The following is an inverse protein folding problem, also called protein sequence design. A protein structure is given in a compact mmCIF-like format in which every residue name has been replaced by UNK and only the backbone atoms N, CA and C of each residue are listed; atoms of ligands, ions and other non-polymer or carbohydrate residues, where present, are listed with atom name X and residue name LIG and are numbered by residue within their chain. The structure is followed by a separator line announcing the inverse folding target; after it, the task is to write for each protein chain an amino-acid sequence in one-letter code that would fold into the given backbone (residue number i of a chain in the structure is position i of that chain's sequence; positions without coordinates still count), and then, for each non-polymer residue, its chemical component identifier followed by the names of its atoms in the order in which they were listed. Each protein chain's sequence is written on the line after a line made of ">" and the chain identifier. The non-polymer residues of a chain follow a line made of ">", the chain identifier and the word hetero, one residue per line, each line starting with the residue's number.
data_IF_939612591335
#
_entry.id   IF_939612591335
#
_cell.length_a   1.000
_cell.length_b   1.000
_cell.length_c   1.000
_cell.angle_alpha   90.00
_cell.angle_beta   90.00
_cell.angle_gamma   90.00
#
_symmetry.space_group_name_H-M   'P 1'
#
loop_
_entity.id
_entity.type
_entity.pdbx_description
1 polymer ?
#
# COMPACT_ATOMS: atom_id res chain seq x y z
N UNK A 1 -33.18 -23.69 39.40
CA UNK A 1 -33.44 -22.46 39.31
C UNK A 1 -34.32 -21.79 38.65
N UNK A 2 -35.53 -20.72 38.13
CA UNK A 2 -36.16 -20.59 37.50
C UNK A 2 -35.98 -19.35 37.50
N UNK A 3 -35.37 -18.79 36.44
CA UNK A 3 -35.58 -17.10 36.07
C UNK A 3 -36.82 -16.64 36.09
N UNK A 4 -37.02 -15.56 36.81
CA UNK A 4 -38.48 -14.74 37.19
C UNK A 4 -38.41 -14.48 35.22
N UNK A 5 -39.73 -14.58 35.01
CA UNK A 5 -40.33 -13.91 33.33
C UNK A 5 -39.48 -12.76 33.03
N UNK A 6 -39.87 -12.01 34.11
CA UNK A 6 -39.02 -10.33 33.77
C UNK A 6 -37.68 -10.37 33.40
N UNK A 7 -36.94 -11.00 33.94
CA UNK A 7 -35.69 -11.27 33.71
C UNK A 7 -35.19 -11.87 32.45
N UNK A 8 -35.48 -12.93 31.85
CA UNK A 8 -36.01 -12.91 30.58
C UNK A 8 -36.24 -12.26 29.48
N UNK A 9 -37.42 -11.45 29.80
CA UNK A 9 -37.14 -10.33 28.99
C UNK A 9 -36.93 -9.11 28.79
N UNK A 10 -35.84 -9.02 30.39
CA UNK A 10 -34.85 -7.78 29.85
C UNK A 10 -33.97 -8.69 29.25
N UNK A 11 -33.04 -10.06 29.52
CA UNK A 11 -32.26 -10.20 28.75
C UNK A 11 -32.22 -10.54 27.20
N UNK A 12 -33.76 -11.13 27.18
CA UNK A 12 -33.94 -10.57 25.67
C UNK A 12 -33.93 -9.45 24.50
N UNK A 13 -34.34 -8.01 25.73
CA UNK A 13 -34.24 -6.95 25.04
C UNK A 13 -33.10 -6.50 25.05
N UNK A 14 -32.01 -6.92 26.19
CA UNK A 14 -30.48 -6.73 25.89
C UNK A 14 -29.77 -7.17 24.52
N UNK A 15 -30.01 -8.27 24.62
CA UNK A 15 -29.75 -8.64 23.55
C UNK A 15 -29.69 -8.78 21.94
N UNK A 16 -31.36 -8.18 22.10
CA UNK A 16 -31.30 -7.48 20.22
C UNK A 16 -30.92 -5.88 20.57
N UNK A 17 -30.83 -5.18 21.82
CA UNK A 17 -30.10 -3.89 21.52
C UNK A 17 -28.82 -4.03 21.44
N UNK A 18 -28.02 -4.91 22.13
CA UNK A 18 -26.59 -5.67 21.49
C UNK A 18 -26.33 -5.83 19.72
N UNK A 19 -27.00 -6.37 19.24
CA UNK A 19 -27.21 -6.89 17.96
C UNK A 19 -27.51 -5.87 17.05
N UNK A 20 -28.33 -5.06 17.67
CA UNK A 20 -28.76 -3.58 16.49
C UNK A 20 -27.11 -2.77 16.80
N UNK A 21 -27.10 -2.28 18.29
CA UNK A 21 -25.71 -1.68 17.99
C UNK A 21 -24.62 -2.07 17.25
N UNK A 22 -24.48 -3.82 17.20
CA UNK A 22 -23.05 -4.34 16.45
C UNK A 22 -22.96 -3.60 15.02
N UNK A 23 -24.18 -2.89 14.35
CA UNK A 23 -24.37 -2.71 13.10
C UNK A 23 -23.97 -1.08 12.98
N UNK A 24 -24.13 -0.64 14.35
CA UNK A 24 -23.99 0.98 13.87
C UNK A 24 -21.84 0.81 14.50
N UNK A 25 -21.50 -0.11 14.48
CA UNK A 25 -19.90 -0.64 14.44
C UNK A 25 -19.42 -0.41 13.17
N UNK A 26 -19.03 0.99 12.21
CA UNK A 26 -18.03 0.71 11.34
C UNK A 26 -16.90 -0.24 10.84
N UNK A 27 -17.08 -1.48 10.06
CA UNK A 27 -16.80 -2.37 9.95
C UNK A 27 -15.51 -1.58 9.39
N UNK A 28 -14.54 -1.32 9.87
CA UNK A 28 -13.55 -0.33 8.60
C UNK A 28 -13.18 -1.83 7.95
N UNK A 29 -13.52 -1.01 6.41
CA UNK A 29 -12.87 -1.94 5.83
C UNK A 29 -11.39 -2.36 5.79
N UNK A 30 -10.74 -3.31 5.71
CA UNK A 30 -9.30 -3.57 5.75
C UNK A 30 -9.26 -3.31 3.89
N UNK A 31 -9.40 -2.86 3.65
CA UNK A 31 -8.97 -2.41 2.02
C UNK A 31 -7.85 -2.79 1.96
N UNK A 32 -7.66 -4.42 1.29
CA UNK A 32 -6.68 -4.34 0.63
C UNK A 32 -5.84 -3.86 -0.76
N UNK A 33 -5.37 -3.23 -0.66
CA UNK A 33 -5.14 -2.51 -2.19
C UNK A 33 -4.09 -3.82 -3.01
N UNK A 34 -5.06 -3.95 -4.34
CA UNK A 34 -4.51 -4.78 -5.19
C UNK A 34 -3.17 -3.63 -5.76
N UNK A 35 -1.67 -4.35 -5.75
CA UNK A 35 -1.02 -3.91 -6.52
C UNK A 35 -0.76 -4.38 -7.98
N UNK A 36 -0.88 -3.91 -9.26
CA UNK A 36 -0.09 -4.65 -10.62
C UNK A 36 1.01 -4.00 -11.13
N UNK A 37 1.67 -4.66 -11.81
CA UNK A 37 3.45 -4.56 -11.94
C UNK A 37 3.37 -3.95 -13.62
N UNK A 38 3.78 -3.16 -14.10
CA UNK A 38 4.66 -3.19 -15.37
C UNK A 38 5.52 -2.99 -15.40
N UNK A 39 6.58 -3.88 -16.69
CA UNK A 39 7.68 -3.98 -17.34
C UNK A 39 8.24 -2.90 -17.86
N UNK A 40 9.63 -1.94 -17.59
CA UNK A 40 9.96 -0.77 -18.83
C UNK A 40 11.35 -1.46 -19.01
N UNK A 41 11.97 -0.78 -19.82
CA UNK A 41 13.37 -0.82 -20.03
C UNK A 41 14.49 0.60 -19.68
N UNK A 42 15.27 0.36 -19.22
CA UNK A 42 15.97 1.44 -19.01
C UNK A 42 17.58 0.66 -18.71
N UNK A 43 18.46 1.68 -18.98
CA UNK A 43 20.02 1.48 -18.57
C UNK A 43 20.13 1.17 -16.85
N UNK A 44 20.19 0.30 -16.41
CA UNK A 44 19.90 -0.09 -15.33
C UNK A 44 21.11 0.33 -14.21
N UNK A 45 21.24 0.33 -13.27
CA UNK A 45 22.41 0.45 -12.32
C UNK A 45 22.83 -1.02 -11.83
N UNK A 46 24.28 -1.23 -11.77
CA UNK A 46 24.97 -2.19 -11.37
C UNK A 46 25.15 -2.69 -9.55
N UNK A 47 24.53 -3.70 -9.41
CA UNK A 47 25.22 -3.19 -8.20
C UNK A 47 26.40 -4.17 -7.45
N UNK A 48 27.20 -3.87 -6.98
CA UNK A 48 28.07 -4.92 -6.91
C UNK A 48 27.76 -6.32 -5.41
N UNK A 49 27.29 -5.48 -4.79
CA UNK A 49 26.61 -5.98 -3.61
C UNK A 49 26.00 -7.59 -3.67
N UNK A 50 25.39 -7.06 -4.64
CA UNK A 50 24.18 -8.04 -5.35
C UNK A 50 24.48 -8.83 -6.80
N UNK A 51 25.51 -8.42 -7.21
CA UNK A 51 26.61 -9.27 -8.25
C UNK A 51 25.55 -9.08 -9.57
N UNK A 52 24.58 -7.83 -9.89
CA UNK A 52 23.50 -8.21 -10.62
C UNK A 52 23.23 -6.32 -10.41
N UNK A 53 22.37 -6.49 -12.13
CA UNK A 53 21.45 -5.17 -12.33
C UNK A 53 20.34 -5.07 -11.51
N UNK A 54 20.51 -3.40 -11.12
CA UNK A 54 19.26 -3.32 -9.87
C UNK A 54 17.87 -2.85 -10.32
N UNK A 55 17.43 -3.90 -11.23
CA UNK A 55 16.01 -3.83 -11.94
C UNK A 55 14.66 -3.31 -11.11
N UNK A 56 13.59 -2.69 -11.57
CA UNK A 56 12.58 -2.76 -11.06
C UNK A 56 11.06 -2.80 -12.01
N UNK A 57 10.31 -2.12 -11.56
CA UNK A 57 8.82 -2.61 -12.46
C UNK A 57 8.05 -1.42 -12.01
N UNK A 58 7.47 -0.91 -12.88
CA UNK A 58 6.62 0.50 -12.36
C UNK A 58 5.41 0.09 -11.74
N UNK A 59 5.24 -0.03 -10.41
CA UNK A 59 3.80 -0.77 -9.44
C UNK A 59 2.53 -0.07 -9.03
N UNK A 60 1.52 -0.35 -10.06
CA UNK A 60 0.39 0.70 -9.66
C UNK A 60 -0.64 0.20 -9.14
N UNK A 61 -1.44 0.55 -8.04
CA UNK A 61 -2.98 0.38 -7.58
C UNK A 61 -4.20 0.47 -8.48
N UNK A 62 -5.16 0.05 -8.38
CA UNK A 62 -6.34 -0.01 -8.81
C UNK A 62 -6.97 1.33 -9.88
N UNK A 63 -6.29 2.27 -8.66
CA UNK A 63 -6.98 3.83 -9.19
C UNK A 63 -5.70 4.16 -10.02
N UNK A 64 -4.79 3.97 -10.47
CA UNK A 64 -3.20 4.19 -10.85
C UNK A 64 -2.35 5.03 -10.17
N UNK A 65 -2.60 4.94 -9.04
CA UNK A 65 -1.47 5.45 -7.80
C UNK A 65 -0.51 4.60 -8.32
N UNK A 66 0.97 5.17 -8.61
CA UNK A 66 2.08 4.47 -8.60
C UNK A 66 2.94 4.07 -6.95
N UNK A 67 3.31 3.03 -6.51
CA UNK A 67 3.61 2.55 -5.29
C UNK A 67 5.00 2.12 -5.67
N UNK A 68 6.09 1.94 -4.82
CA UNK A 68 7.25 1.97 -4.85
C UNK A 68 7.58 0.46 -4.16
N UNK A 69 8.30 0.00 -4.18
CA UNK A 69 9.03 -1.06 -3.36
C UNK A 69 9.87 -1.17 -2.46
N UNK A 70 9.53 -1.28 -1.58
CA UNK A 70 10.35 -1.08 -0.35
C UNK A 70 11.69 -1.73 -0.04
N UNK A 71 12.16 -2.96 -0.79
CA UNK A 71 13.57 -3.73 -0.18
C UNK A 71 13.64 -4.51 -1.67
N UNK A 72 15.28 -4.27 -1.97
CA UNK A 72 15.86 -4.74 -3.00
C UNK A 72 15.62 -6.44 -2.75
N UNK A 73 15.85 -6.91 -3.91
CA UNK A 73 15.91 -8.79 -4.21
C UNK A 73 14.92 -9.08 -3.96
N UNK A 74 13.61 -8.91 -3.32
CA UNK A 74 12.23 -9.33 -3.52
C UNK A 74 11.46 -9.08 -4.58
N UNK A 75 10.72 -10.07 -4.94
CA UNK A 75 9.56 -10.18 -6.11
C UNK A 75 8.09 -9.00 -6.17
N UNK A 76 8.06 -8.41 -7.12
CA UNK A 76 7.01 -7.17 -6.91
C UNK A 76 5.77 -7.95 -6.93
N UNK A 77 4.60 -7.51 -6.30
CA UNK A 77 3.29 -8.09 -6.31
C UNK A 77 2.80 -7.90 -7.52
N UNK A 78 1.90 -8.51 -8.29
CA UNK A 78 1.24 -8.23 -9.34
C UNK A 78 -0.05 -9.10 -8.68
N UNK A 79 -1.17 -8.61 -8.42
CA UNK A 79 -2.33 -8.64 -8.41
C UNK A 79 -2.86 -9.58 -6.93
N UNK A 80 -1.72 -9.54 -5.74
CA UNK A 80 -2.30 -9.64 -4.85
C UNK A 80 -2.62 -8.49 -4.23
N UNK A 81 -3.74 -9.27 -2.95
CA UNK A 81 -4.02 -8.17 -2.04
C UNK A 81 -3.05 -8.14 -0.85
N UNK A 82 -2.86 -6.59 -0.59
CA UNK A 82 -1.67 -5.87 0.35
C UNK A 82 -2.61 -5.01 1.23
N UNK A 83 -2.76 -5.91 2.52
CA UNK A 83 -3.02 -5.22 3.91
C UNK A 83 -2.26 -3.74 4.25
N UNK A 84 -2.47 -3.01 5.07
CA UNK A 84 -2.10 -1.56 5.61
C UNK A 84 -1.20 -1.98 6.55
N UNK A 85 0.40 -1.64 6.28
CA UNK A 85 1.17 -2.74 7.35
C UNK A 85 1.35 -0.92 8.43
N UNK A 86 1.45 0.27 8.14
CA UNK A 86 1.18 1.48 8.76
C UNK A 86 2.47 2.26 8.03
N UNK A 87 2.87 3.24 7.99
CA UNK A 87 4.12 4.21 7.78
C UNK A 87 5.10 3.95 7.66
N UNK A 88 5.67 4.68 6.63
CA UNK A 88 6.67 4.65 6.07
C UNK A 88 7.96 5.84 7.22
N UNK A 89 9.10 5.82 7.12
CA UNK A 89 9.61 6.90 7.66
C UNK A 89 9.49 8.03 6.80
N UNK A 90 10.21 9.25 7.76
CA UNK A 90 10.11 10.98 6.98
C UNK A 90 11.10 11.06 6.02
N UNK A 91 12.16 10.47 5.48
CA UNK A 91 13.07 10.45 4.95
C UNK A 91 12.18 9.88 3.47
N UNK A 92 11.67 8.32 3.29
CA UNK A 92 10.69 7.80 2.16
C UNK A 92 10.25 8.51 1.86
N UNK A 93 8.86 9.52 2.87
CA UNK A 93 8.25 9.88 2.60
C UNK A 93 8.37 11.37 1.99
N UNK A 94 9.61 12.12 2.40
CA UNK A 94 10.36 13.30 1.53
C UNK A 94 11.07 13.19 0.20
N UNK A 95 11.46 11.60 -0.10
CA UNK A 95 11.65 11.39 -1.36
C UNK A 95 10.62 11.43 -2.13
N UNK A 96 9.41 10.62 -1.82
CA UNK A 96 8.12 10.39 -2.59
C UNK A 96 7.62 11.53 -2.82
N UNK A 97 7.40 12.39 -2.11
CA UNK A 97 6.96 14.41 -2.17
C UNK A 97 7.99 14.69 -3.06
N UNK A 98 9.54 14.74 -3.25
CA UNK A 98 9.93 15.23 -4.24
C UNK A 98 10.64 14.52 -5.36
N UNK A 99 10.10 13.33 -5.49
CA UNK A 99 10.17 12.58 -6.43
C UNK A 99 9.24 12.71 -7.96
N UNK A 100 8.89 11.55 -8.54
CA UNK A 100 8.07 11.15 -9.53
C UNK A 100 6.89 10.13 -8.55
N UNK A 101 5.77 10.20 -8.95
CA UNK A 101 5.33 11.14 -10.03
C UNK A 101 4.73 12.55 -9.56
N UNK A 102 5.20 13.19 -8.38
CA UNK A 102 4.92 14.52 -7.82
C UNK A 102 5.49 15.94 -9.13
N UNK A 103 6.66 15.13 -9.10
CA UNK A 103 7.51 16.27 -10.35
C UNK A 103 7.84 15.35 -11.33
N UNK A 104 7.56 16.18 -12.46
CA UNK A 104 7.81 15.78 -13.75
C UNK A 104 9.41 15.30 -14.18
N UNK A 105 9.53 14.13 -15.45
CA UNK A 105 10.83 14.22 -15.55
C UNK A 105 12.29 15.77 -15.63
N UNK A 106 11.14 16.48 -16.15
CA UNK A 106 12.01 17.77 -16.30
C UNK A 106 12.16 18.49 -15.14
N UNK A 107 11.33 18.37 -14.06
CA UNK A 107 11.70 19.24 -13.04
C UNK A 107 13.06 18.19 -12.20
N UNK A 108 12.66 17.17 -12.28
CA UNK A 108 14.09 16.31 -11.88
C UNK A 108 15.00 15.95 -12.98
N UNK A 109 15.45 16.61 -13.55
CA UNK A 109 16.50 17.13 -14.52
C UNK A 109 16.82 15.90 -15.49
N UNK A 110 15.85 14.82 -15.62
CA UNK A 110 15.88 13.94 -16.63
C UNK A 110 14.90 14.07 -18.07
N UNK A 111 15.03 12.77 -18.90
CA UNK A 111 14.54 12.83 -20.09
C UNK A 111 13.28 11.97 -20.33
N UNK A 112 13.31 11.07 -18.88
CA UNK A 112 11.67 9.71 -19.53
C UNK A 112 11.63 9.78 -18.69
N UNK A 113 10.31 9.22 -18.13
CA UNK A 113 9.29 8.98 -16.74
C UNK A 113 10.17 8.13 -16.47
N UNK A 114 10.66 6.94 -17.26
CA UNK A 114 11.08 5.62 -16.61
C UNK A 114 12.38 6.23 -16.61
N UNK A 115 13.75 7.27 -16.37
CA UNK A 115 14.49 7.69 -15.50
C UNK A 115 13.89 8.13 -14.25
N UNK A 116 12.99 9.38 -14.35
CA UNK A 116 12.45 9.80 -13.32
C UNK A 116 11.85 9.03 -12.09
N UNK A 117 11.09 7.76 -12.49
CA UNK A 117 10.30 6.40 -11.46
C UNK A 117 11.73 5.98 -11.42
N UNK A 118 12.88 5.66 -11.72
CA UNK A 118 13.32 4.95 -11.49
C UNK A 118 14.90 5.26 -10.40
N UNK A 119 14.81 6.62 -10.77
CA UNK A 119 15.86 7.37 -9.73
C UNK A 119 15.43 7.74 -8.35
N UNK A 120 13.38 7.98 -8.40
CA UNK A 120 12.73 8.25 -7.18
C UNK A 120 13.03 6.84 -6.45
N UNK A 121 12.84 5.29 -7.34
CA UNK A 121 12.86 4.26 -6.42
C UNK A 121 14.88 4.23 -6.00
N UNK A 122 15.52 4.26 -6.59
CA UNK A 122 17.09 3.91 -5.75
C UNK A 122 17.66 5.38 -5.38
N UNK A 123 16.72 6.63 -4.75
CA UNK A 123 16.89 7.39 -3.81
C UNK A 123 16.30 6.88 -2.51
N UNK A 124 15.44 5.98 -2.24
CA UNK A 124 14.72 6.05 -1.09
C UNK A 124 15.51 4.50 -0.67
#
# INVERSE_FOLDING_TARGET
>A
MVLKRSYQTLLLFTSVLLFVMSFLIPLNQASAEVINRERYQMDWAYSPQYGKDIRTELLKNASGQIAYCLVYGLKSPNGEDLPEAGKTDDVSYRVLMNGYPQKTPENLGVSTWQEAHYATRATR
#
